data_IF_852880332733
#
_entry.id   IF_852880332733
#
_cell.length_a   1.000
_cell.length_b   1.000
_cell.length_c   1.000
_cell.angle_alpha   90.00
_cell.angle_beta   90.00
_cell.angle_gamma   90.00
#
_symmetry.space_group_name_H-M   'P 1'
#
loop_
_entity.id
_entity.type
_entity.pdbx_description
1 polymer ?
#
# COMPACT_ATOMS: atom_id res chain seq x y z
N UNK A 1 7.14 -0.81 -20.70
CA UNK A 1 8.13 0.26 -19.88
C UNK A 1 8.07 -0.13 -18.72
N UNK A 2 9.56 -0.95 -18.48
CA UNK A 2 10.21 -0.56 -17.22
C UNK A 2 10.62 -0.03 -16.31
N UNK A 3 10.30 0.46 -15.49
CA UNK A 3 10.39 1.55 -14.25
C UNK A 3 11.75 2.08 -14.25
N UNK A 4 12.79 1.72 -15.16
CA UNK A 4 14.24 1.27 -14.28
C UNK A 4 14.83 1.26 -13.11
N UNK A 5 15.70 0.71 -13.21
CA UNK A 5 16.53 0.52 -11.54
C UNK A 5 15.51 0.99 -10.31
N UNK A 6 15.74 2.81 -10.44
CA UNK A 6 14.95 3.32 -9.39
C UNK A 6 13.67 3.00 -9.36
N UNK A 7 12.99 2.60 -9.91
CA UNK A 7 11.03 2.30 -9.91
C UNK A 7 11.09 0.73 -9.24
N UNK A 8 12.23 0.49 -9.60
CA UNK A 8 12.44 -0.93 -8.91
C UNK A 8 13.26 -1.31 -7.84
N UNK A 9 13.58 -0.21 -7.24
CA UNK A 9 14.01 -0.04 -5.81
C UNK A 9 13.01 0.61 -5.25
N UNK A 10 12.25 1.81 -5.86
CA UNK A 10 10.62 2.03 -4.73
C UNK A 10 9.93 1.13 -4.58
N UNK A 11 9.58 0.12 -5.42
CA UNK A 11 8.92 -0.96 -5.27
C UNK A 11 9.58 -1.70 -4.44
N UNK A 12 10.41 -2.45 -3.95
CA UNK A 12 11.14 -2.91 -2.39
C UNK A 12 11.03 -2.01 -1.77
N UNK A 13 11.58 -0.77 -1.47
CA UNK A 13 11.39 -0.09 -0.52
C UNK A 13 10.06 0.67 0.47
N UNK A 14 9.68 0.45 -0.49
CA UNK A 14 8.06 1.22 0.09
C UNK A 14 7.32 -0.41 -0.14
N UNK A 15 7.44 -1.51 -0.76
CA UNK A 15 6.38 -2.15 -0.82
C UNK A 15 6.81 -3.72 0.63
N UNK A 16 5.67 -4.72 1.00
CA UNK A 16 5.77 -5.10 2.26
C UNK A 16 6.49 -6.69 1.45
N UNK A 17 7.64 -6.93 2.76
CA UNK A 17 8.50 -8.08 2.26
C UNK A 17 8.12 -8.71 3.53
N UNK A 18 7.65 -10.27 3.54
CA UNK A 18 7.28 -10.65 4.80
C UNK A 18 8.32 -11.41 5.30
N UNK A 19 9.30 -11.26 4.84
CA UNK A 19 10.33 -11.53 6.00
C UNK A 19 11.27 -10.46 6.56
N UNK A 20 11.15 -9.30 5.76
CA UNK A 20 11.43 -8.25 6.57
C UNK A 20 10.71 -7.93 7.58
N UNK A 21 9.28 -7.97 7.46
CA UNK A 21 8.27 -7.54 8.50
C UNK A 21 8.24 -8.35 9.34
N UNK A 22 7.96 -9.74 9.13
CA UNK A 22 8.14 -10.90 10.19
C UNK A 22 8.88 -11.66 11.17
N UNK A 23 9.99 -11.52 9.98
CA UNK A 23 11.73 -11.89 10.69
C UNK A 23 12.73 -11.08 11.19
N UNK A 24 12.16 -9.81 10.35
CA UNK A 24 13.28 -8.78 10.85
C UNK A 24 14.66 -9.13 10.51
N UNK A 25 14.86 -9.85 8.68
CA UNK A 25 15.61 -9.50 8.08
C UNK A 25 16.10 -8.26 7.61
N UNK A 26 17.43 -7.45 7.76
CA UNK A 26 17.56 -6.78 7.20
C UNK A 26 17.70 -6.44 6.18
N UNK A 27 17.35 -5.34 4.83
CA UNK A 27 16.95 -5.05 3.49
C UNK A 27 18.70 -4.33 3.51
N UNK A 28 19.16 -4.48 2.15
CA UNK A 28 20.42 -3.30 1.64
C UNK A 28 19.78 -2.29 2.02
N UNK A 29 20.79 -1.15 2.94
CA UNK A 29 20.92 0.14 2.93
C UNK A 29 20.35 0.91 1.90
N UNK A 30 20.21 0.69 0.77
CA UNK A 30 19.56 1.43 -0.43
C UNK A 30 17.95 1.10 -0.48
N UNK A 31 17.83 0.13 0.40
CA UNK A 31 16.19 0.11 0.38
C UNK A 31 15.74 0.59 1.41
N UNK A 32 16.16 0.45 2.50
CA UNK A 32 15.86 0.99 3.88
C UNK A 32 14.88 2.65 3.89
N UNK A 33 14.30 2.73 2.98
CA UNK A 33 13.63 4.23 3.24
C UNK A 33 12.53 4.58 4.27
N UNK A 34 11.74 3.48 4.43
CA UNK A 34 10.60 3.33 5.82
C UNK A 34 11.28 2.01 6.75
N UNK A 35 10.52 2.27 7.55
CA UNK A 35 10.63 0.80 8.53
C UNK A 35 9.96 -0.35 8.28
N UNK A 36 10.09 -1.60 8.17
CA UNK A 36 9.44 -2.71 7.69
C UNK A 36 8.25 -2.46 8.41
N UNK A 37 7.63 -2.29 9.73
CA UNK A 37 6.24 -2.13 9.92
C UNK A 37 5.45 -1.05 8.91
N UNK A 38 6.24 0.29 8.58
CA UNK A 38 5.29 1.14 8.04
C UNK A 38 4.89 0.50 6.79
N UNK A 39 5.78 -0.02 5.77
CA UNK A 39 5.94 -0.86 4.68
C UNK A 39 4.11 -1.24 4.64
N UNK A 40 3.55 -1.30 5.59
CA UNK A 40 2.22 -2.14 5.53
C UNK A 40 1.05 -0.82 5.13
N UNK A 41 1.65 0.70 5.72
CA UNK A 41 1.20 1.46 5.25
C UNK A 41 1.39 2.00 3.68
N UNK A 42 2.97 2.33 3.60
CA UNK A 42 3.33 2.72 2.05
C UNK A 42 2.49 1.59 0.75
N UNK A 43 2.71 0.18 1.32
CA UNK A 43 2.62 -0.28 0.07
C UNK A 43 0.57 -0.19 -0.20
N UNK A 44 -0.44 0.22 0.79
CA UNK A 44 -1.58 0.36 0.26
C UNK A 44 -1.23 1.47 -0.63
N UNK A 45 -0.39 2.30 -0.52
CA UNK A 45 -0.54 3.45 -1.95
C UNK A 45 0.44 3.00 -3.36
N UNK A 46 0.73 1.97 -3.25
CA UNK A 46 1.85 1.15 -4.00
C UNK A 46 1.32 1.22 -5.04
N UNK A 47 1.33 0.93 -6.66
CA UNK A 47 0.64 0.59 -7.53
C UNK A 47 2.02 0.26 -8.50
N UNK A 48 1.25 -1.05 -8.97
CA UNK A 48 2.18 -1.76 -10.25
C UNK A 48 2.32 -1.12 -11.93
N UNK A 49 1.19 -0.12 -11.67
CA UNK A 49 1.20 0.28 -13.16
C UNK A 49 -0.16 1.50 -13.22
N UNK A 50 -0.14 2.25 -14.49
CA UNK A 50 -0.75 2.99 -14.81
C UNK A 50 -2.31 2.57 -14.76
N UNK A 51 -2.73 1.67 -15.31
CA UNK A 51 -3.82 0.78 -15.35
C UNK A 51 -4.65 0.30 -14.12
N UNK A 52 -3.55 -0.54 -13.03
CA UNK A 52 -3.84 -0.79 -11.72
C UNK A 52 -4.40 0.31 -10.61
N UNK A 53 -3.67 1.37 -11.06
CA UNK A 53 -3.92 2.83 -9.94
C UNK A 53 -5.05 3.43 -10.91
N UNK A 54 -5.37 3.34 -12.05
CA UNK A 54 -7.09 3.98 -12.41
C UNK A 54 -8.02 2.95 -11.99
N UNK A 55 -8.14 1.52 -12.14
CA UNK A 55 -8.91 0.77 -11.75
C UNK A 55 -9.52 1.04 -10.36
N UNK A 56 -8.00 0.92 -9.45
CA UNK A 56 -7.77 1.23 -7.67
C UNK A 56 -9.09 2.39 -7.50
N UNK A 57 -8.83 3.87 -8.27
CA UNK A 57 -9.02 5.02 -7.83
C UNK A 57 -10.44 5.08 -8.78
N UNK A 58 -11.23 3.93 -9.84
CA UNK A 58 -12.98 3.95 -10.81
C UNK A 58 -12.99 3.55 -9.53
N UNK A 59 -13.01 2.41 -8.44
CA UNK A 59 -13.54 1.62 -7.71
C UNK A 59 -14.02 2.49 -6.39
N UNK A 60 -12.95 3.46 -5.87
CA UNK A 60 -12.72 4.35 -4.74
C UNK A 60 -14.05 5.57 -5.33
N UNK A 61 -13.86 5.76 -6.23
CA UNK A 61 -15.28 6.95 -6.73
C UNK A 61 -16.10 6.57 -7.11
N UNK A 62 -16.67 5.24 -7.40
CA UNK A 62 -18.07 4.56 -7.90
C UNK A 62 -18.29 3.99 -6.01
N UNK A 63 -17.61 4.11 -5.28
CA UNK A 63 -17.94 2.89 -4.02
C UNK A 63 -18.05 4.07 -2.84
N UNK A 64 -16.89 4.76 -3.05
CA UNK A 64 -16.18 5.58 -1.85
C UNK A 64 -17.31 6.57 -1.52
N UNK A 65 -18.06 7.43 -1.84
CA UNK A 65 -18.92 8.11 -1.57
C UNK A 65 -20.22 7.70 -0.95
N UNK A 66 -20.83 6.63 -1.70
CA UNK A 66 -21.70 5.65 -0.71
C UNK A 66 -21.16 5.21 0.51
N UNK A 67 -20.00 4.71 0.73
CA UNK A 67 -19.64 4.07 1.92
C UNK A 67 -18.92 5.10 2.67
N UNK A 68 -19.11 5.94 2.44
CA UNK A 68 -18.19 7.17 3.47
C UNK A 68 -20.09 8.07 3.73
N UNK A 69 -20.90 7.97 2.90
CA UNK A 69 -21.99 8.50 3.54
C UNK A 69 -22.91 7.56 4.69
N UNK A 70 -22.77 5.76 4.56
CA UNK A 70 -23.10 5.28 5.44
C UNK A 70 -22.51 5.17 6.73
N UNK A 71 -20.84 5.27 6.66
CA UNK A 71 -20.06 5.24 7.57
C UNK A 71 -19.66 6.36 8.56
N UNK A 72 -19.53 7.74 7.92
CA UNK A 72 -19.08 8.81 7.97
C UNK A 72 -17.68 9.04 7.93
N UNK A 73 -17.05 10.22 7.38
CA UNK A 73 -15.89 10.50 6.88
C UNK A 73 -15.08 9.75 7.91
N UNK A 74 -15.06 9.93 9.52
CA UNK A 74 -13.70 9.36 10.35
C UNK A 74 -13.88 7.68 10.09
N UNK A 75 -15.14 7.18 10.06
CA UNK A 75 -14.86 5.90 10.44
C UNK A 75 -14.41 5.17 8.81
N UNK A 76 -15.15 6.05 7.87
CA UNK A 76 -14.14 5.90 6.15
C UNK A 76 -12.99 5.57 6.38
N UNK A 77 -12.38 6.39 6.71
CA UNK A 77 -11.13 6.80 7.06
C UNK A 77 -10.10 5.25 7.95
N UNK A 78 -10.64 5.20 8.86
CA UNK A 78 -10.21 3.92 9.78
C UNK A 78 -10.77 2.90 8.94
N UNK A 79 -11.73 2.78 8.23
CA UNK A 79 -12.36 1.14 7.75
C UNK A 79 -11.33 0.97 6.24
N UNK A 80 -11.10 1.99 5.48
CA UNK A 80 -9.99 2.05 4.50
C UNK A 80 -8.84 1.37 4.86
N UNK A 81 -7.85 2.30 5.93
CA UNK A 81 -6.58 1.29 6.92
C UNK A 81 -6.37 0.51 7.21
N UNK A 82 -8.09 -0.05 7.90
CA UNK A 82 -8.07 -1.26 8.52
C UNK A 82 -8.53 -2.37 7.87
N UNK A 83 -8.98 -1.93 6.64
CA UNK A 83 -8.93 -3.22 4.94
C UNK A 83 -7.63 -3.46 4.84
N UNK A 84 -7.02 -2.40 4.34
CA UNK A 84 -5.05 -2.15 3.91
C UNK A 84 -4.33 -3.30 4.72
N UNK A 85 -4.54 -2.96 6.12
CA UNK A 85 -3.49 -3.53 6.99
C UNK A 85 -4.08 -5.37 6.68
N UNK A 86 -5.17 -5.31 7.09
CA UNK A 86 -5.89 -6.91 6.79
C UNK A 86 -5.27 -7.42 5.78
N UNK A 87 -5.98 -6.64 4.62
CA UNK A 87 -4.91 -7.38 2.94
C UNK A 87 -3.73 -7.41 3.36
N UNK A 88 -2.69 -6.98 4.31
CA UNK A 88 -1.42 -7.66 4.21
C UNK A 88 -1.60 -9.16 4.69
N UNK A 89 -2.25 -9.22 5.49
CA UNK A 89 -1.93 -10.50 6.57
C UNK A 89 -2.74 -11.30 6.39
N UNK A 90 -3.68 -11.86 4.97
CA UNK A 90 -4.01 -12.62 4.47
C UNK A 90 -3.69 -13.19 3.34
#
# INVERSE_FOLDING_TARGET
MSLGQEGQRAIYALGVIPASLLEGRALPVSLQWVSPEMTVITSMFLHGGFFHLAGNMLYLWIFGDNVEDILGKVAFVLFYLACGIIAVFT
#
